data_IF_123647042946
#
_entry.id   IF_123647042946
#
_cell.length_a   1.000
_cell.length_b   1.000
_cell.length_c   1.000
_cell.angle_alpha   90.00
_cell.angle_beta   90.00
_cell.angle_gamma   90.00
#
_symmetry.space_group_name_H-M   'P 1'
#
loop_
_entity.id
_entity.type
_entity.pdbx_description
1 polymer ?
#
# COMPACT_ATOMS: atom_id res chain seq x y z
N UNK A 1 -29.99 19.77 -17.18
CA UNK A 1 -28.64 19.55 -16.48
C UNK A 1 -28.31 18.55 -16.89
N UNK A 2 -27.10 18.15 -17.96
CA UNK A 2 -26.54 16.69 -18.18
C UNK A 2 -26.03 16.26 -16.78
N UNK A 3 -26.14 15.88 -16.17
CA UNK A 3 -24.99 14.95 -15.27
C UNK A 3 -24.27 14.27 -16.27
N UNK A 4 -22.90 14.89 -15.81
CA UNK A 4 -21.50 14.63 -16.38
C UNK A 4 -20.98 13.64 -15.65
N UNK A 5 -20.82 12.25 -16.83
CA UNK A 5 -20.85 11.13 -16.32
C UNK A 5 -19.34 10.76 -16.31
N UNK A 6 -18.96 9.99 -15.44
CA UNK A 6 -17.20 9.47 -15.67
C UNK A 6 -17.00 7.37 -15.62
N UNK A 7 -16.38 7.25 -16.46
CA UNK A 7 -15.90 5.70 -15.87
C UNK A 7 -15.31 5.18 -14.81
N UNK A 8 -15.88 4.08 -14.30
CA UNK A 8 -15.18 3.89 -12.92
C UNK A 8 -15.34 2.28 -12.87
N UNK A 9 -14.33 1.87 -11.62
CA UNK A 9 -14.19 0.21 -11.55
C UNK A 9 -15.08 -0.20 -10.87
N UNK A 10 -16.27 -0.52 -10.54
CA UNK A 10 -17.42 -0.76 -9.37
C UNK A 10 -17.26 -2.08 -8.62
N UNK A 11 -16.62 -2.56 -7.98
CA UNK A 11 -17.10 -3.81 -7.07
C UNK A 11 -18.15 -3.85 -7.04
N UNK A 12 -19.06 -5.01 -7.34
CA UNK A 12 -20.47 -4.69 -7.20
C UNK A 12 -20.97 -6.58 -6.36
N UNK A 13 -20.25 -7.13 -6.15
CA UNK A 13 -19.72 -8.57 -5.27
C UNK A 13 -18.31 -9.37 -5.72
N UNK A 14 -18.43 -10.86 -5.05
CA UNK A 14 -17.12 -11.15 -5.30
C UNK A 14 -16.89 -11.87 -7.28
N UNK A 15 -15.96 -11.45 -6.74
CA UNK A 15 -15.35 -12.01 -8.44
C UNK A 15 -16.53 -10.97 -10.00
N UNK A 16 -16.72 -9.41 -9.57
CA UNK A 16 -17.87 -8.50 -9.96
C UNK A 16 -16.92 -7.46 -9.90
N UNK A 17 -16.51 -7.30 -10.92
CA UNK A 17 -15.94 -5.85 -10.88
C UNK A 17 -16.02 -5.80 -12.62
N UNK A 18 -16.75 -4.68 -12.85
CA UNK A 18 -17.55 -3.88 -14.08
C UNK A 18 -16.88 -2.60 -13.86
N UNK A 19 -16.67 -2.02 -15.13
CA UNK A 19 -16.31 -0.56 -15.39
C UNK A 19 -17.45 -0.58 -16.30
N UNK A 20 -17.95 0.89 -15.27
CA UNK A 20 -19.67 1.48 -15.96
C UNK A 20 -19.23 3.25 -15.76
N UNK A 21 -20.82 3.57 -16.17
CA UNK A 21 -21.00 5.16 -16.36
C UNK A 21 -21.25 5.44 -14.46
N UNK A 22 -20.77 6.09 -14.06
CA UNK A 22 -21.04 6.80 -12.78
C UNK A 22 -21.57 8.16 -12.95
N UNK A 23 -22.07 9.15 -11.90
CA UNK A 23 -22.37 10.50 -11.79
C UNK A 23 -20.71 10.85 -11.39
N UNK A 24 -20.36 12.24 -11.74
CA UNK A 24 -18.82 12.73 -11.23
C UNK A 24 -19.04 13.38 -9.97
N UNK A 25 -18.05 12.63 -8.81
CA UNK A 25 -18.67 13.05 -7.69
C UNK A 25 -18.66 15.10 -7.48
N UNK A 26 -19.70 15.09 -6.42
CA UNK A 26 -19.73 17.28 -6.52
C UNK A 26 -18.49 17.38 -5.22
N UNK A 27 -18.11 18.18 -5.58
CA UNK A 27 -16.48 18.48 -4.91
C UNK A 27 -17.03 19.69 -3.92
N UNK A 28 -16.86 19.28 -2.31
CA UNK A 28 -17.37 19.67 -1.55
C UNK A 28 -16.41 20.95 -0.93
N UNK A 29 -16.73 21.34 0.14
CA UNK A 29 -15.96 22.84 0.26
C UNK A 29 -14.69 22.83 0.69
N UNK A 30 -14.35 22.08 1.69
CA UNK A 30 -13.05 21.50 2.12
C UNK A 30 -12.47 19.75 1.34
N UNK A 31 -13.08 20.07 0.08
CA UNK A 31 -12.47 18.68 -0.84
C UNK A 31 -11.88 19.29 -1.87
N UNK A 32 -11.07 18.51 -2.96
CA UNK A 32 -10.64 18.66 -4.02
C UNK A 32 -11.28 17.34 -5.34
N UNK A 33 -11.42 18.00 -6.05
CA UNK A 33 -11.88 16.95 -6.97
C UNK A 33 -10.39 16.90 -8.28
N UNK A 34 -10.12 15.44 -8.48
CA UNK A 34 -8.96 15.06 -8.67
C UNK A 34 -9.36 14.07 -10.24
N UNK A 35 -8.70 14.43 -11.30
CA UNK A 35 -8.59 13.83 -12.00
C UNK A 35 -7.29 12.61 -12.01
N UNK A 36 -8.08 11.43 -11.76
CA UNK A 36 -6.78 9.92 -11.48
C UNK A 36 -6.27 9.94 -12.68
N UNK A 37 -5.02 9.72 -12.84
CA UNK A 37 -4.12 9.04 -13.61
C UNK A 37 -3.68 7.88 -13.57
N UNK A 38 -3.68 7.46 -12.03
CA UNK A 38 -3.25 5.85 -11.60
C UNK A 38 -3.42 5.47 -10.57
N UNK A 39 -4.20 4.32 -10.60
CA UNK A 39 -3.93 3.80 -9.15
C UNK A 39 -3.11 1.96 -9.21
N UNK A 40 -2.61 1.87 -7.81
CA UNK A 40 -1.73 0.79 -7.66
C UNK A 40 -2.93 -0.72 -7.22
N UNK A 41 -2.54 -1.47 -7.04
CA UNK A 41 -3.49 -2.74 -6.83
C UNK A 41 -2.77 -3.05 -5.60
N UNK A 42 -3.76 -3.16 -4.76
CA UNK A 42 -3.17 -4.01 -3.17
C UNK A 42 -3.44 -5.26 -3.41
N UNK A 43 -3.10 -6.36 -1.89
CA UNK A 43 -3.39 -7.43 -1.40
C UNK A 43 -4.78 -7.32 -1.18
N UNK A 44 -4.90 -5.94 -0.49
CA UNK A 44 -6.28 -5.96 0.19
C UNK A 44 -7.92 -5.88 -0.93
N UNK A 45 -7.61 -5.16 -2.03
CA UNK A 45 -8.13 -5.32 -3.11
C UNK A 45 -8.73 -6.65 -3.60
N UNK A 46 -7.09 -7.37 -4.05
CA UNK A 46 -7.78 -8.72 -4.46
C UNK A 46 -8.65 -9.96 -3.39
N UNK A 47 -8.37 -8.82 -1.97
CA UNK A 47 -8.92 -10.02 -1.07
C UNK A 47 -10.44 -9.60 -1.09
N UNK A 48 -10.98 -8.40 -1.09
CA UNK A 48 -12.30 -7.60 -1.89
C UNK A 48 -12.88 -8.44 -2.59
N UNK A 49 -11.82 -8.66 -3.86
CA UNK A 49 -12.84 -8.81 -5.33
C UNK A 49 -12.85 -10.62 -5.09
N UNK A 50 -12.16 -11.53 -4.59
CA UNK A 50 -12.80 -13.01 -4.46
C UNK A 50 -13.49 -12.39 -3.10
N UNK A 51 -14.27 -11.82 -2.46
CA UNK A 51 -15.21 -12.34 -1.39
C UNK A 51 -14.83 -12.50 -0.09
N UNK A 52 -13.30 -12.57 0.20
CA UNK A 52 -13.11 -12.60 1.86
C UNK A 52 -13.33 -11.63 2.92
N UNK A 53 -13.55 -10.68 2.09
CA UNK A 53 -13.73 -9.37 2.79
C UNK A 53 -15.38 -9.01 2.68
N UNK A 54 -16.64 -8.78 3.01
CA UNK A 54 -18.10 -8.25 2.53
C UNK A 54 -18.26 -7.05 3.01
N UNK A 55 -18.56 -6.09 1.77
CA UNK A 55 -19.28 -5.01 1.74
C UNK A 55 -20.65 -4.59 1.69
N UNK A 56 -21.32 -4.06 2.69
CA UNK A 56 -22.71 -3.81 2.21
C UNK A 56 -23.30 -3.27 1.10
N UNK A 57 -22.66 -2.96 -0.31
CA UNK A 57 -23.07 -1.88 -1.22
C UNK A 57 -21.93 -2.51 -1.72
N UNK A 58 -22.01 -1.59 -3.56
CA UNK A 58 -21.18 -1.44 -4.61
C UNK A 58 -20.63 -0.53 -4.05
N UNK A 59 -18.81 -0.61 -4.66
CA UNK A 59 -18.29 1.09 -4.39
C UNK A 59 -17.34 1.00 -5.60
N UNK A 60 -16.82 2.08 -5.89
CA UNK A 60 -15.42 2.11 -6.67
C UNK A 60 -14.14 1.81 -5.86
N UNK A 61 -13.57 0.55 -6.46
CA UNK A 61 -12.24 0.22 -5.67
C UNK A 61 -10.96 0.77 -6.12
N UNK A 62 -10.08 0.57 -5.54
CA UNK A 62 -9.11 1.02 -5.40
C UNK A 62 -8.56 2.01 -4.39
N UNK A 63 -7.10 2.10 -3.86
CA UNK A 63 -7.18 3.11 -2.80
C UNK A 63 -5.35 3.97 -2.69
N UNK A 64 -4.81 3.12 -3.85
CA UNK A 64 -3.37 3.16 -3.97
C UNK A 64 -3.30 4.74 -5.05
N UNK A 65 -3.75 5.68 -4.88
CA UNK A 65 -3.77 6.69 -6.31
C UNK A 65 -3.04 8.16 -6.05
N UNK A 66 -3.29 8.76 -7.52
CA UNK A 66 -2.38 9.68 -7.56
C UNK A 66 -3.14 10.17 -8.86
N UNK A 67 -2.92 11.54 -9.07
CA UNK A 67 -3.71 12.39 -10.06
C UNK A 67 -3.31 13.83 -9.87
N UNK A 68 -4.48 14.85 -10.77
CA UNK A 68 -4.49 16.08 -10.55
C UNK A 68 -5.73 16.82 -10.38
N UNK A 69 -5.49 17.52 -9.51
CA UNK A 69 -6.61 18.71 -9.19
C UNK A 69 -7.18 19.37 -10.10
N UNK A 70 -8.78 19.01 -10.64
CA UNK A 70 -9.66 20.25 -11.55
C UNK A 70 -9.95 20.95 -11.11
N UNK A 71 -10.62 20.83 -9.77
CA UNK A 71 -11.70 21.69 -9.31
C UNK A 71 -11.35 21.55 -7.53
N UNK A 72 -11.25 22.69 -6.77
CA UNK A 72 -11.65 22.90 -5.24
C UNK A 72 -12.26 23.37 -4.67
N UNK A 73 -12.56 22.99 -3.63
CA UNK A 73 -13.82 23.56 -2.89
C UNK A 73 -13.70 25.17 -2.24
N UNK A 74 -14.20 25.55 -1.61
CA UNK A 74 -14.84 27.10 -1.35
C UNK A 74 -13.73 27.75 -0.33
N UNK A 75 -13.22 26.21 0.59
CA UNK A 75 -12.73 26.43 1.66
C UNK A 75 -11.23 26.08 1.91
N UNK A 76 -10.77 25.45 0.50
CA UNK A 76 -9.27 24.78 0.24
C UNK A 76 -8.27 25.95 0.22
N UNK A 77 -7.64 26.57 0.94
CA UNK A 77 -6.39 27.26 0.42
C UNK A 77 -5.27 26.87 -0.14
N UNK A 78 -5.18 25.54 0.41
CA UNK A 78 -3.32 25.05 0.30
C UNK A 78 -2.99 24.06 -0.79
N UNK A 79 -4.27 24.48 -1.97
CA UNK A 79 -4.11 23.51 -3.26
C UNK A 79 -4.37 24.38 -4.06
N UNK A 80 -4.30 24.08 -5.49
CA UNK A 80 -4.37 24.68 -6.75
C UNK A 80 -5.07 23.78 -7.57
N UNK A 81 -5.82 24.04 -8.81
CA UNK A 81 -5.75 23.49 -9.68
C UNK A 81 -4.85 22.99 -10.61
N UNK A 82 -4.36 21.80 -11.19
CA UNK A 82 -3.62 21.80 -12.42
C UNK A 82 -2.52 21.19 -11.19
N UNK A 83 -2.83 21.35 -9.90
CA UNK A 83 -1.06 20.58 -9.14
C UNK A 83 -1.33 18.91 -8.95
N UNK A 84 -0.55 18.18 -9.15
CA UNK A 84 -0.23 16.86 -9.34
C UNK A 84 0.44 16.76 -7.50
N UNK A 85 -0.80 15.25 -7.41
CA UNK A 85 -0.94 15.08 -5.97
C UNK A 85 -1.52 13.65 -5.53
N UNK A 86 -0.74 12.73 -5.16
CA UNK A 86 -1.23 11.38 -4.46
C UNK A 86 -2.30 11.56 -3.35
N UNK A 87 -2.67 10.84 -3.49
CA UNK A 87 -4.00 10.62 -1.99
C UNK A 87 -3.83 9.49 -1.07
N UNK A 88 -3.63 10.05 0.15
CA UNK A 88 -3.81 9.43 1.60
C UNK A 88 -4.87 8.89 1.50
N UNK A 89 -5.22 7.77 1.51
CA UNK A 89 -6.07 7.18 1.50
C UNK A 89 -7.62 7.01 2.49
N UNK A 90 -6.66 6.83 3.49
CA UNK A 90 -7.23 6.58 5.33
C UNK A 90 -7.18 7.52 5.73
N UNK A 91 -8.56 8.35 5.86
CA UNK A 91 -9.30 9.39 6.15
C UNK A 91 -9.48 9.32 7.48
N UNK A 92 -8.75 9.98 8.26
CA UNK A 92 -8.88 9.92 9.81
C UNK A 92 -9.40 10.77 10.84
N UNK A 93 -10.34 11.36 11.85
CA UNK A 93 -11.22 12.25 12.36
C UNK A 93 -10.05 13.14 13.25
N UNK A 94 -8.67 12.89 13.19
CA UNK A 94 -8.07 13.67 14.18
C UNK A 94 -8.43 14.22 16.24
N UNK A 95 -9.66 13.73 16.00
CA UNK A 95 -10.35 13.69 17.25
C UNK A 95 -10.52 12.62 18.26
N UNK A 96 -10.37 11.46 18.01
CA UNK A 96 -10.63 10.49 18.82
C UNK A 96 -9.41 9.82 19.63
N UNK A 97 -9.55 9.02 20.85
CA UNK A 97 -8.36 9.05 21.47
C UNK A 97 -7.32 8.50 21.37
N UNK A 98 -7.15 7.30 19.65
CA UNK A 98 -6.15 6.85 19.56
C UNK A 98 -5.30 8.48 18.47
N UNK A 99 -6.39 8.76 17.67
CA UNK A 99 -5.83 9.62 17.01
C UNK A 99 -5.20 11.07 18.18
N UNK A 100 -5.56 11.36 18.92
CA UNK A 100 -5.20 12.49 19.67
C UNK A 100 -3.84 12.24 20.57
N UNK A 101 -3.54 10.59 20.38
CA UNK A 101 -2.05 9.54 21.17
C UNK A 101 -0.92 9.43 19.97
N UNK A 102 -1.18 9.99 19.16
CA UNK A 102 -0.45 9.84 17.63
C UNK A 102 -0.48 8.93 16.82
N UNK A 103 -1.39 7.82 17.45
CA UNK A 103 -1.75 6.53 17.10
C UNK A 103 -3.03 7.00 15.94
N UNK A 104 -3.16 7.49 14.74
CA UNK A 104 -3.92 7.85 13.63
C UNK A 104 -4.71 6.63 12.81
N UNK A 105 -3.57 5.62 12.56
CA UNK A 105 -3.38 4.09 12.31
C UNK A 105 -4.93 3.31 12.79
N UNK A 106 -4.86 3.32 14.34
CA UNK A 106 -6.34 3.21 15.05
C UNK A 106 -7.41 3.99 15.20
N UNK A 107 -7.33 4.93 14.15
CA UNK A 107 -8.39 5.97 14.06
C UNK A 107 -10.22 5.17 14.28
N UNK A 108 -11.04 5.35 15.40
CA UNK A 108 -12.06 4.54 15.51
C UNK A 108 -13.31 5.28 14.40
N UNK A 109 -12.87 6.31 13.81
CA UNK A 109 -13.50 6.53 13.05
C UNK A 109 -12.84 6.85 11.31
N UNK A 110 -12.52 5.90 11.28
CA UNK A 110 -11.45 5.55 10.09
C UNK A 110 -12.39 5.52 8.70
N UNK A 111 -12.08 6.20 7.63
CA UNK A 111 -12.64 6.12 6.30
C UNK A 111 -11.49 5.95 5.36
N UNK A 112 -11.64 4.70 4.94
CA UNK A 112 -10.74 4.02 3.47
C UNK A 112 -11.11 4.20 2.26
N UNK A 113 -10.86 5.20 1.62
CA UNK A 113 -11.11 5.18 0.06
C UNK A 113 -10.74 3.59 -0.60
N UNK A 114 -12.06 3.40 -2.00
CA UNK A 114 -11.74 1.68 -1.88
C UNK A 114 -11.49 0.63 -0.98
N UNK A 115 -11.99 0.97 -0.10
CA UNK A 115 -12.65 -0.10 1.26
C UNK A 115 -13.90 0.20 1.90
N UNK A 116 -14.64 -0.44 0.91
CA UNK A 116 -15.88 -0.14 1.42
C UNK A 116 -16.78 0.92 1.23
N UNK A 117 -15.35 2.00 0.65
CA UNK A 117 -16.35 3.75 0.39
C UNK A 117 -15.81 3.56 -1.17
N UNK A 118 -16.51 4.66 -1.80
CA UNK A 118 -15.54 4.63 -3.46
C UNK A 118 -14.41 5.11 -2.91
N UNK A 119 -13.22 4.78 -4.38
CA UNK A 119 -12.10 4.92 -4.18
C UNK A 119 -11.91 5.67 -5.09
N UNK A 120 -10.20 4.99 -6.15
CA UNK A 120 -9.69 5.77 -6.80
C UNK A 120 -9.84 5.31 -7.97
N UNK A 121 -10.56 3.81 -8.36
CA UNK A 121 -10.40 3.24 -9.80
C UNK A 121 -11.01 3.80 -10.81
N UNK A 122 -11.40 5.51 -10.90
CA UNK A 122 -12.33 6.01 -11.71
C UNK A 122 -11.74 7.47 -12.14
N UNK A 123 -12.33 8.11 -13.29
CA UNK A 123 -11.56 8.81 -14.18
C UNK A 123 -11.53 9.96 -13.19
N UNK A 124 -12.40 10.25 -11.97
CA UNK A 124 -12.42 11.18 -11.14
C UNK A 124 -12.63 10.79 -10.00
N UNK A 125 -12.16 11.72 -8.77
CA UNK A 125 -12.46 11.36 -7.31
C UNK A 125 -12.49 12.51 -6.22
N UNK A 126 -13.37 12.42 -5.39
CA UNK A 126 -13.05 13.42 -4.50
C UNK A 126 -12.23 13.45 -3.34
N UNK A 127 -11.72 13.73 -2.53
CA UNK A 127 -11.01 13.91 -1.68
C UNK A 127 -10.72 15.11 -0.41
N UNK A 128 -10.40 14.93 0.40
CA UNK A 128 -10.63 16.13 1.26
C UNK A 128 -8.99 16.36 1.02
N UNK A 129 -8.86 17.92 1.23
CA UNK A 129 -8.09 18.55 0.42
C UNK A 129 -6.58 18.21 1.57
N UNK A 130 -6.96 18.10 2.61
CA UNK A 130 -6.02 17.47 4.00
C UNK A 130 -5.11 16.43 3.75
N UNK A 131 -6.54 15.23 2.84
CA UNK A 131 -5.52 14.05 2.57
C UNK A 131 -4.69 13.98 1.46
N UNK A 132 -4.87 14.93 0.82
CA UNK A 132 -4.12 14.21 -0.85
C UNK A 132 -2.36 15.71 -0.66
N UNK A 133 -1.24 15.72 -1.09
CA UNK A 133 0.09 15.79 -1.17
C UNK A 133 0.70 15.87 -2.11
N UNK A 134 0.85 17.65 -2.37
CA UNK A 134 1.38 17.96 -3.44
C UNK A 134 2.73 16.52 -4.29
N UNK A 135 2.97 16.60 -5.51
CA UNK A 135 3.93 15.43 -5.83
C UNK A 135 4.49 17.27 -6.95
N UNK A 136 6.20 16.86 -7.37
CA UNK A 136 6.29 17.60 -7.99
C UNK A 136 6.16 17.09 -9.34
N UNK A 137 5.93 17.93 -10.84
CA UNK A 137 5.74 17.35 -12.21
C UNK A 137 7.02 16.10 -12.64
N UNK A 138 8.24 17.03 -12.09
CA UNK A 138 8.81 16.05 -12.38
C UNK A 138 8.94 14.36 -12.32
N UNK A 139 8.23 14.43 -11.13
CA UNK A 139 8.05 12.56 -10.28
C UNK A 139 7.67 11.51 -11.51
N UNK A 140 8.16 10.40 -11.76
CA UNK A 140 7.93 9.22 -12.21
C UNK A 140 6.28 8.75 -12.47
N UNK A 141 5.09 8.23 -13.01
CA UNK A 141 4.30 7.51 -12.94
C UNK A 141 4.34 6.30 -11.79
N UNK A 142 5.35 5.71 -12.28
CA UNK A 142 6.05 4.53 -11.41
C UNK A 142 6.19 4.82 -10.08
N UNK A 143 6.79 5.79 -9.78
CA UNK A 143 7.15 6.13 -8.57
C UNK A 143 6.04 6.53 -7.46
N UNK A 144 4.90 7.56 -8.40
CA UNK A 144 3.95 7.98 -7.83
C UNK A 144 2.92 7.17 -7.34
N UNK A 145 2.74 6.08 -8.17
CA UNK A 145 1.44 5.07 -7.59
C UNK A 145 2.17 4.07 -6.46
N UNK A 146 3.22 4.27 -6.45
CA UNK A 146 4.10 3.38 -4.99
C UNK A 146 4.30 4.24 -4.04
N UNK A 147 3.69 5.26 -3.32
CA UNK A 147 3.99 6.24 -2.51
C UNK A 147 3.24 5.66 -1.57
N UNK A 148 1.96 5.58 -1.72
CA UNK A 148 0.66 4.83 -0.52
C UNK A 148 1.34 3.67 0.31
N UNK A 149 2.00 2.57 -1.19
CA UNK A 149 2.38 1.28 -0.25
C UNK A 149 3.56 0.92 0.69
N UNK A 150 4.73 2.35 -0.44
CA UNK A 150 5.91 2.74 0.70
C UNK A 150 5.74 3.22 1.81
N UNK A 151 4.44 4.15 2.23
CA UNK A 151 4.57 4.53 3.64
C UNK A 151 3.70 3.53 4.66
N UNK A 152 3.64 2.33 4.10
CA UNK A 152 3.14 1.13 4.55
C UNK A 152 4.50 0.39 5.29
N UNK A 153 5.17 0.30 3.89
CA UNK A 153 6.23 -0.08 4.51
C UNK A 153 7.69 0.24 5.56
N UNK A 154 7.77 1.71 5.24
CA UNK A 154 8.30 2.44 6.16
C UNK A 154 7.74 2.42 7.01
N UNK A 155 6.54 2.50 7.64
CA UNK A 155 5.71 2.32 9.04
C UNK A 155 6.37 1.05 9.55
N UNK A 156 6.42 -0.32 8.80
CA UNK A 156 6.45 -1.42 9.38
C UNK A 156 8.26 -1.16 9.97
N UNK A 157 8.77 -0.39 9.09
CA UNK A 157 10.21 -0.47 9.46
C UNK A 157 10.25 0.90 10.46
N UNK A 158 9.67 1.27 11.07
CA UNK A 158 9.37 2.29 12.30
C UNK A 158 9.22 1.25 13.18
N UNK A 159 8.46 0.83 12.99
CA UNK A 159 7.87 -0.02 14.38
C UNK A 159 8.81 -0.95 14.62
N UNK A 160 9.61 -1.82 13.42
CA UNK A 160 10.81 -2.97 13.81
C UNK A 160 12.29 -2.50 14.07
N UNK A 161 12.46 -1.02 13.90
CA UNK A 161 13.69 -0.41 14.54
C UNK A 161 15.12 -1.11 14.12
N UNK A 162 15.05 -1.22 12.33
CA UNK A 162 16.34 -2.55 12.48
C UNK A 162 17.20 -0.96 12.32
N UNK A 163 18.56 -1.96 12.72
CA UNK A 163 19.92 -1.42 12.74
C UNK A 163 20.80 -1.68 11.98
N UNK A 164 21.76 -0.57 11.41
CA UNK A 164 23.01 -1.21 10.53
C UNK A 164 23.38 -2.56 11.74
N UNK A 165 24.14 -3.79 10.64
CA UNK A 165 24.45 -5.01 10.90
C UNK A 165 23.18 -5.90 11.65
N UNK A 166 22.41 -5.70 11.34
CA UNK A 166 21.14 -6.14 11.71
C UNK A 166 20.97 -7.37 10.58
N UNK A 167 20.93 -8.83 11.13
CA UNK A 167 20.52 -9.83 10.33
C UNK A 167 19.02 -9.82 10.33
N UNK A 168 18.26 -9.43 8.58
CA UNK A 168 16.47 -9.20 8.80
C UNK A 168 16.14 -10.07 7.82
N UNK A 169 15.06 -11.33 8.28
CA UNK A 169 14.33 -11.76 6.99
C UNK A 169 13.13 -10.81 6.74
N UNK A 170 12.83 -11.03 5.34
CA UNK A 170 11.93 -10.64 4.87
C UNK A 170 10.69 -11.88 4.07
N UNK A 171 9.39 -12.08 5.25
CA UNK A 171 8.79 -13.49 4.51
C UNK A 171 7.72 -12.58 3.49
N UNK A 172 8.03 -13.07 1.86
CA UNK A 172 6.91 -12.66 1.07
C UNK A 172 8.01 -11.45 0.30
N UNK A 173 7.84 -12.02 -1.04
CA UNK A 173 8.43 -11.30 -2.01
C UNK A 173 7.21 -10.59 -3.14
N UNK A 174 5.89 -10.50 -2.45
CA UNK A 174 5.00 -9.39 -2.85
C UNK A 174 5.30 -8.04 -2.96
N UNK A 175 4.21 -7.09 -3.29
CA UNK A 175 4.60 -6.15 -3.19
C UNK A 175 4.99 -5.15 -1.89
N UNK A 176 4.24 -5.48 -1.20
CA UNK A 176 5.00 -5.05 0.71
C UNK A 176 6.42 -5.61 0.98
N UNK A 177 6.78 -6.84 0.55
CA UNK A 177 7.77 -7.24 0.85
C UNK A 177 8.85 -6.24 -0.09
N UNK A 178 9.00 -6.60 -1.75
CA UNK A 178 9.31 -5.40 -2.37
C UNK A 178 9.78 -4.36 -2.04
N UNK A 179 9.12 -3.62 -1.35
CA UNK A 179 8.99 -1.62 -1.20
C UNK A 179 9.45 -2.10 0.14
N UNK A 180 9.48 -3.13 1.16
CA UNK A 180 10.35 -3.16 2.30
C UNK A 180 11.51 -3.47 2.28
N UNK A 181 11.97 -4.63 1.01
CA UNK A 181 13.44 -4.68 1.07
C UNK A 181 14.13 -3.62 0.81
N UNK A 182 13.24 -3.07 -0.73
CA UNK A 182 13.96 -1.81 -1.14
C UNK A 182 14.44 -0.67 -0.51
N UNK A 183 13.32 -0.37 0.50
CA UNK A 183 13.28 1.00 1.91
C UNK A 183 14.83 0.48 2.95
N UNK A 184 14.47 -0.96 3.27
CA UNK A 184 15.29 -1.44 3.56
C UNK A 184 17.21 -1.14 3.25
N UNK A 185 17.51 -1.39 2.27
CA UNK A 185 18.52 -1.57 1.64
C UNK A 185 19.23 -0.14 1.42
N UNK A 186 18.45 0.65 1.52
CA UNK A 186 18.26 2.47 1.49
C UNK A 186 18.90 2.76 2.30
N UNK A 187 18.30 2.22 3.76
CA UNK A 187 19.38 2.41 5.08
C UNK A 187 20.34 1.58 5.39
N UNK A 188 21.24 0.65 4.51
CA UNK A 188 22.28 -0.03 4.43
C UNK A 188 21.59 -1.16 5.14
N UNK A 189 20.45 -1.68 4.93
CA UNK A 189 20.18 -2.92 5.57
C UNK A 189 19.84 -3.81 4.43
N UNK A 190 20.41 -5.03 3.96
CA UNK A 190 19.86 -5.74 3.11
C UNK A 190 19.43 -7.23 3.48
N UNK A 191 18.30 -7.56 3.66
CA UNK A 191 17.36 -8.45 3.64
C UNK A 191 17.87 -9.96 3.41
N UNK A 192 17.36 -10.67 3.82
CA UNK A 192 17.29 -12.16 3.50
C UNK A 192 15.62 -12.23 2.95
N UNK A 193 15.33 -12.85 2.05
CA UNK A 193 14.24 -12.62 1.10
C UNK A 193 13.39 -14.06 0.87
N UNK A 194 12.64 -14.66 1.27
CA UNK A 194 11.37 -15.60 1.57
C UNK A 194 10.53 -15.70 0.97
N UNK A 195 10.25 -16.30 -0.57
CA UNK A 195 9.07 -16.20 -0.60
C UNK A 195 9.30 -17.83 -1.59
N UNK A 196 8.19 -18.71 -1.62
CA UNK A 196 8.16 -20.18 -2.03
C UNK A 196 8.10 -19.73 -3.93
N UNK A 197 7.55 -18.62 -4.87
CA UNK A 197 7.21 -18.72 -6.21
C UNK A 197 8.33 -17.92 -6.45
N UNK A 198 9.55 -18.49 -6.76
CA UNK A 198 10.74 -18.48 -7.41
C UNK A 198 10.49 -17.17 -9.07
N UNK A 199 9.80 -16.95 -9.28
CA UNK A 199 9.86 -16.12 -9.95
C UNK A 199 9.24 -14.27 -9.73
N UNK A 200 9.43 -14.54 -8.31
CA UNK A 200 9.36 -13.38 -7.43
C UNK A 200 10.91 -12.83 -6.98
N UNK A 201 11.48 -14.47 -6.61
CA UNK A 201 12.86 -13.81 -6.06
C UNK A 201 13.58 -12.76 -6.65
N UNK A 202 14.22 -12.75 -8.19
CA UNK A 202 14.58 -12.15 -9.03
C UNK A 202 14.76 -10.76 -8.82
N UNK A 203 13.52 -10.16 -8.17
CA UNK A 203 13.02 -8.89 -8.57
C UNK A 203 13.26 -8.50 -6.83
N UNK A 204 12.99 -9.45 -6.50
CA UNK A 204 13.89 -9.26 -4.69
C UNK A 204 15.03 -8.96 -4.74
N UNK A 205 15.77 -9.59 -5.39
CA UNK A 205 17.58 -9.64 -5.94
C UNK A 205 17.69 -8.30 -6.71
N UNK A 206 16.96 -7.71 -7.35
CA UNK A 206 17.05 -6.43 -7.81
C UNK A 206 16.88 -5.21 -7.11
N UNK A 207 16.00 -5.11 -6.10
CA UNK A 207 15.55 -4.15 -5.48
C UNK A 207 16.25 -4.23 -4.10
N UNK A 208 17.25 -5.21 -3.89
CA UNK A 208 18.42 -5.21 -2.72
C UNK A 208 18.72 -6.53 -1.92
N UNK A 209 17.79 -7.50 -2.28
CA UNK A 209 17.79 -8.57 -1.48
C UNK A 209 19.42 -9.19 -1.11
N UNK A 210 19.88 -9.31 0.21
CA UNK A 210 21.45 -9.83 0.25
C UNK A 210 20.80 -11.34 -0.60
N UNK A 211 20.11 -12.08 -0.39
CA UNK A 211 19.51 -13.57 -0.83
C UNK A 211 18.27 -13.87 -0.88
N UNK A 212 17.88 -14.29 -1.65
CA UNK A 212 16.68 -14.45 -1.98
C UNK A 212 16.44 -16.25 -2.66
N UNK A 213 15.06 -16.50 -1.56
CA UNK A 213 15.46 -18.24 -1.62
C UNK A 213 13.98 -18.56 -1.37
N UNK A 214 13.86 -20.03 -2.27
CA UNK A 214 12.49 -20.55 -1.34
C UNK A 214 12.16 -20.88 -0.19
N UNK A 215 13.31 -21.44 0.93
CA UNK A 215 13.34 -21.64 1.64
C UNK A 215 14.16 -20.60 2.81
N UNK A 216 14.05 -20.71 4.11
CA UNK A 216 14.71 -20.11 4.72
C UNK A 216 16.31 -20.23 5.13
N UNK A 217 17.14 -19.35 4.34
CA UNK A 217 18.89 -19.47 4.14
C UNK A 217 19.22 -19.77 5.92
N UNK A 218 20.35 -21.17 5.42
CA UNK A 218 20.93 -21.54 6.77
C UNK A 218 21.82 -20.18 6.56
N UNK A 219 22.47 -20.56 8.43
CA UNK A 219 22.96 -19.29 8.97
C UNK A 219 22.52 -19.48 10.48
N UNK A 220 22.42 -17.83 10.65
CA UNK A 220 22.43 -17.31 12.18
C UNK A 220 21.04 -16.90 12.31
N UNK A 221 20.57 -17.12 13.43
CA UNK A 221 18.56 -16.50 13.21
C UNK A 221 18.91 -14.59 13.26
N UNK A 222 17.67 -14.22 12.52
CA UNK A 222 17.22 -12.85 12.06
C UNK A 222 17.38 -12.00 13.97
N UNK A 223 17.97 -11.18 13.72
CA UNK A 223 17.22 -10.19 14.62
C UNK A 223 16.20 -9.46 14.46
N UNK A 224 15.55 -9.06 13.19
CA UNK A 224 14.36 -8.75 13.13
C UNK A 224 13.91 -9.36 11.69
N UNK A 225 12.57 -9.96 11.92
CA UNK A 225 12.07 -10.50 11.13
C UNK A 225 10.50 -9.45 10.00
N UNK A 226 10.43 -9.34 9.04
CA UNK A 226 9.06 -9.20 8.64
C UNK A 226 8.26 -9.87 7.98
N UNK A 227 6.84 -10.62 8.22
CA UNK A 227 6.22 -10.68 7.59
C UNK A 227 5.45 -10.39 7.03
N UNK A 228 5.24 -10.25 5.61
CA UNK A 228 4.50 -9.41 4.78
C UNK A 228 3.51 -10.22 3.68
N UNK A 229 3.18 -11.54 3.72
CA UNK A 229 2.66 -12.69 3.15
C UNK A 229 0.81 -12.39 3.83
N UNK A 230 0.83 -12.95 5.27
CA UNK A 230 -0.08 -13.35 5.37
C UNK A 230 -0.20 -14.84 5.96
N UNK A 231 0.13 -15.55 5.09
CA UNK A 231 0.23 -17.04 5.32
C UNK A 231 0.52 -17.65 6.60
N UNK A 232 0.30 -18.63 6.62
CA UNK A 232 0.02 -19.11 8.13
C UNK A 232 1.12 -19.71 8.28
N UNK A 233 2.13 -20.72 7.35
CA UNK A 233 3.28 -21.29 7.04
C UNK A 233 4.42 -20.08 7.36
N UNK A 234 4.45 -18.61 6.47
CA UNK A 234 5.28 -17.70 6.85
C UNK A 234 5.15 -17.27 8.07
N UNK A 235 3.88 -17.12 8.76
CA UNK A 235 4.16 -16.53 10.07
C UNK A 235 4.93 -17.47 11.28
N UNK A 236 4.61 -18.89 11.09
CA UNK A 236 5.28 -19.67 11.77
C UNK A 236 6.79 -20.00 11.38
N UNK A 237 7.25 -19.93 10.22
CA UNK A 237 8.56 -19.84 9.69
C UNK A 237 9.42 -18.58 10.65
N UNK A 238 8.42 -17.53 10.32
CA UNK A 238 8.99 -16.55 10.83
C UNK A 238 9.72 -16.06 12.57
N UNK A 239 8.48 -16.59 13.00
CA UNK A 239 8.91 -16.98 14.46
C UNK A 239 9.93 -17.55 14.74
N UNK A 240 9.82 -18.72 13.96
CA UNK A 240 11.05 -19.66 14.11
C UNK A 240 12.08 -18.81 13.64
N UNK A 241 12.37 -18.61 13.24
CA UNK A 241 13.62 -17.77 12.14
C UNK A 241 14.24 -16.89 13.24
N UNK A 242 13.22 -16.17 13.95
CA UNK A 242 13.87 -15.27 14.98
C UNK A 242 15.46 -15.52 16.31
N UNK A 243 15.80 -14.53 16.23
CA UNK A 243 16.90 -14.73 17.30
C UNK A 243 16.30 -14.32 18.80
N UNK A 244 17.59 -14.95 19.52
CA UNK A 244 16.83 -14.72 21.00
C UNK A 244 17.04 -13.02 21.26
N UNK A 245 15.57 -12.75 22.25
CA UNK A 245 15.66 -10.88 21.72
C UNK A 245 15.16 -10.09 20.60
N UNK A 246 15.08 -11.07 19.38
CA UNK A 246 14.67 -10.09 18.14
C UNK A 246 13.05 -10.04 17.88
N UNK A 247 12.77 -9.16 16.98
CA UNK A 247 11.70 -9.17 16.58
C UNK A 247 10.85 -9.27 15.70
N UNK A 248 9.85 -9.57 15.57
CA UNK A 248 8.90 -10.26 14.00
C UNK A 248 7.43 -8.86 14.27
N UNK A 249 7.66 -8.75 12.94
CA UNK A 249 6.86 -7.51 12.39
C UNK A 249 5.97 -8.11 11.55
N UNK A 250 4.43 -7.98 11.90
CA UNK A 250 3.34 -8.59 10.89
C UNK A 250 2.93 -7.74 10.34
N UNK A 251 2.76 -7.53 8.92
CA UNK A 251 2.41 -6.43 7.92
C UNK A 251 1.23 -7.46 7.24
N UNK A 252 1.44 -8.58 6.90
CA UNK A 252 0.87 -9.71 6.13
C UNK A 252 -0.72 -9.83 7.12
N UNK A 253 -1.81 -9.41 6.16
CA UNK A 253 -3.36 -9.81 7.00
C UNK A 253 -3.35 -11.74 6.78
N UNK A 254 -3.88 -12.56 7.64
CA UNK A 254 -4.18 -13.41 7.74
C UNK A 254 -5.53 -13.73 8.35
N UNK A 255 -6.21 -14.36 6.98
CA UNK A 255 -7.86 -14.40 7.26
C UNK A 255 -7.86 -15.95 8.18
N UNK A 256 -7.51 -16.71 8.53
CA UNK A 256 -7.46 -17.72 9.58
C UNK A 256 -6.45 -17.88 11.01
N UNK A 257 -7.09 -17.83 11.72
CA UNK A 257 -5.99 -18.15 12.96
C UNK A 257 -4.99 -19.37 12.67
N UNK A 258 -3.86 -18.86 13.30
CA UNK A 258 -2.16 -19.07 13.27
C UNK A 258 -2.05 -20.01 14.42
N UNK A 259 -1.68 -21.32 14.48
CA UNK A 259 -0.96 -21.59 15.51
C UNK A 259 0.21 -21.31 16.14
N UNK A 260 0.41 -20.78 16.99
CA UNK A 260 2.02 -20.14 17.54
C UNK A 260 2.99 -20.48 18.72
N UNK A 261 3.70 -21.40 18.71
CA UNK A 261 4.65 -21.59 19.52
C UNK A 261 4.74 -20.13 20.58
N UNK A 262 4.04 -20.33 21.68
CA UNK A 262 4.20 -19.47 23.00
C UNK A 262 5.49 -19.88 23.87
N UNK A 263 5.73 -20.83 24.00
CA UNK A 263 7.17 -21.30 24.88
C UNK A 263 8.15 -21.12 24.12
N UNK A 264 8.55 -21.03 22.74
CA UNK A 264 9.39 -20.20 22.07
C UNK A 264 9.35 -18.66 22.22
N UNK A 265 8.27 -17.97 21.79
CA UNK A 265 8.17 -16.88 22.49
C UNK A 265 8.58 -16.20 23.38
N UNK A 266 8.11 -16.92 25.00
CA UNK A 266 8.80 -17.18 25.73
C UNK A 266 10.13 -16.97 26.23
N UNK A 267 10.58 -18.62 26.33
CA UNK A 267 11.64 -18.94 26.50
C UNK A 267 13.01 -17.52 25.47
N UNK A 268 12.73 -17.49 24.14
CA UNK A 268 13.38 -16.73 23.58
C UNK A 268 13.19 -15.39 23.41
N UNK A 269 12.23 -14.70 24.26
CA UNK A 269 11.98 -13.52 24.81
C UNK A 269 11.58 -12.35 23.60
N UNK A 270 10.62 -13.15 22.37
CA UNK A 270 10.62 -11.98 21.65
C UNK A 270 9.61 -11.33 21.16
N UNK A 271 9.66 -10.57 20.63
CA UNK A 271 9.04 -9.49 20.59
C UNK A 271 8.27 -9.63 19.44
N UNK A 272 7.00 -10.08 19.50
CA UNK A 272 5.89 -10.05 17.80
C UNK A 272 4.89 -9.22 18.16
N UNK A 273 4.34 -8.42 16.81
CA UNK A 273 3.61 -7.07 17.23
C UNK A 273 3.21 -6.80 15.71
N UNK A 274 2.10 -6.20 15.75
CA UNK A 274 1.38 -5.85 14.31
C UNK A 274 1.69 -4.42 13.82
N UNK A 275 2.10 -4.41 12.32
CA UNK A 275 2.35 -3.00 11.63
C UNK A 275 0.92 -2.96 10.70
N UNK A 276 -0.23 -1.94 10.56
CA UNK A 276 -1.17 -2.14 10.15
C UNK A 276 -1.23 -0.92 8.59
N UNK A 277 -0.76 -0.01 8.82
CA UNK A 277 -0.58 1.11 7.59
C UNK A 277 0.44 2.33 8.35
N UNK A 278 0.33 3.17 7.93
CA UNK A 278 1.29 4.45 8.73
C UNK A 278 0.26 5.40 9.43
N UNK A 279 0.98 6.06 9.97
CA UNK A 279 0.56 7.52 11.00
C UNK A 279 0.43 8.77 10.19
N UNK A 280 -1.19 9.64 10.32
CA UNK A 280 -1.04 10.84 9.22
C UNK A 280 -0.65 11.64 10.86
N UNK A 281 -0.31 12.94 9.97
CA UNK A 281 0.40 13.47 8.83
C UNK A 281 2.06 12.44 8.46
N UNK A 282 2.36 12.46 10.05
CA UNK A 282 3.87 12.30 9.70
C UNK A 282 4.57 11.00 8.59
N UNK A 283 4.09 10.15 8.89
CA UNK A 283 4.77 8.58 7.68
C UNK A 283 4.10 9.08 6.38
N UNK A 284 3.20 9.58 5.87
CA UNK A 284 2.61 9.80 5.15
C UNK A 284 3.48 11.17 4.22
N UNK A 285 3.68 12.03 4.58
CA UNK A 285 4.49 13.45 4.47
C UNK A 285 6.02 12.52 4.40
N UNK A 286 6.67 12.34 5.30
CA UNK A 286 7.66 11.81 5.04
C UNK A 286 8.14 10.78 3.78
N UNK A 287 7.47 10.12 3.75
CA UNK A 287 7.33 9.28 2.60
C UNK A 287 7.31 9.92 1.47
N UNK A 288 6.57 11.05 0.84
CA UNK A 288 6.07 12.29 0.08
C UNK A 288 7.43 12.81 -0.31
N UNK A 289 7.89 12.70 0.75
CA UNK A 289 9.42 14.04 0.64
C UNK A 289 10.86 13.15 0.29
N UNK A 290 10.70 11.66 0.81
CA UNK A 290 12.10 11.12 0.69
C UNK A 290 11.57 10.38 -1.42
N UNK A 291 10.43 10.42 -1.63
CA UNK A 291 10.08 10.16 -3.38
C UNK A 291 10.38 11.42 -3.99
N UNK A 292 10.17 12.07 -3.47
CA UNK A 292 9.73 14.10 -4.11
C UNK A 292 11.29 14.29 -4.65
N UNK A 293 12.26 14.02 -3.26
CA UNK A 293 13.67 14.53 -3.40
C UNK A 293 14.43 13.39 -4.26
N UNK A 294 13.86 11.88 -4.57
CA UNK A 294 14.65 11.29 -5.15
C UNK A 294 15.26 9.89 -4.48
N UNK A 295 15.17 10.02 -3.02
CA UNK A 295 15.95 9.56 -2.44
C UNK A 295 15.54 7.69 -2.50
N UNK A 296 14.20 7.82 -2.76
CA UNK A 296 13.80 6.58 -2.87
C UNK A 296 12.97 6.20 -3.79
N UNK A 297 13.19 5.28 -5.20
CA UNK A 297 12.28 4.99 -6.43
C UNK A 297 11.52 3.89 -6.37
N UNK A 298 10.44 3.41 -5.22
CA UNK A 298 9.57 2.35 -5.36
C UNK A 298 8.99 2.08 -6.52
N UNK A 299 8.57 2.86 -7.77
CA UNK A 299 8.33 2.36 -9.32
C UNK A 299 9.60 1.22 -9.78
N UNK A 300 10.40 1.04 -8.83
CA UNK A 300 11.02 -0.16 -9.58
C UNK A 300 10.64 -1.78 -9.15
N UNK A 301 9.02 -1.72 -8.59
CA UNK A 301 8.55 -2.79 -7.86
C UNK A 301 7.76 -3.15 -9.04
N UNK A 302 7.28 -1.97 -9.81
CA UNK A 302 6.12 -2.05 -10.69
C UNK A 302 6.50 -3.44 -11.93
N UNK A 303 5.44 -3.87 -12.08
CA UNK A 303 5.81 -4.64 -13.39
C UNK A 303 4.66 -4.86 -14.02
N UNK A 304 3.50 -4.42 -14.57
CA UNK A 304 2.29 -4.48 -15.09
C UNK A 304 1.08 -3.36 -15.28
N UNK A 305 1.23 -2.51 -16.28
CA UNK A 305 0.07 -1.98 -16.13
C UNK A 305 -1.45 -2.61 -17.00
N UNK A 306 -2.18 -2.01 -16.83
CA UNK A 306 -3.56 -2.26 -17.27
C UNK A 306 -4.54 -0.57 -17.35
N UNK A 307 -4.73 -1.14 -18.22
CA UNK A 307 -6.11 0.34 -18.66
C UNK A 307 -7.18 -0.14 -18.22
N UNK A 308 -7.47 0.67 -17.39
CA UNK A 308 -9.10 1.48 -16.82
C UNK A 308 -10.16 0.13 -17.55
N UNK A 309 -10.80 0.31 -18.35
CA UNK A 309 -11.19 -0.74 -19.29
C UNK A 309 -10.90 -2.51 -19.05
N UNK A 310 -9.26 -2.72 -18.71
CA UNK A 310 -9.16 -4.09 -17.97
C UNK A 310 -9.16 -4.01 -16.64
N UNK A 311 -9.98 -3.43 -16.15
CA UNK A 311 -9.86 -3.67 -14.20
C UNK A 311 -10.52 -5.22 -14.25
N UNK A 312 -11.20 -5.58 -14.64
CA UNK A 312 -11.40 -6.92 -14.55
C UNK A 312 -10.10 -8.22 -14.58
N UNK A 313 -10.17 -8.08 -15.74
CA UNK A 313 -8.70 -8.63 -16.42
C UNK A 313 -7.49 -8.46 -14.99
N UNK A 314 -7.34 -7.17 -14.40
CA UNK A 314 -6.28 -6.95 -13.90
C UNK A 314 -6.36 -8.06 -12.58
N UNK A 315 -7.43 -7.58 -11.99
CA UNK A 315 -7.91 -8.07 -10.89
C UNK A 315 -7.77 -9.56 -10.90
N UNK A 316 -8.09 -10.29 -11.90
CA UNK A 316 -7.82 -12.04 -12.36
C UNK A 316 -6.34 -12.59 -12.52
N UNK A 317 -5.47 -11.40 -12.94
CA UNK A 317 -4.21 -11.58 -14.00
C UNK A 317 -3.06 -11.18 -12.75
N UNK A 318 -2.68 -10.01 -12.08
CA UNK A 318 -2.30 -9.54 -11.30
C UNK A 318 -1.30 -10.24 -9.98
N UNK A 319 -2.48 -11.02 -9.02
CA UNK A 319 -2.06 -11.64 -7.71
C UNK A 319 -0.70 -12.54 -8.69
N UNK A 320 -0.78 -13.18 -9.90
CA UNK A 320 0.06 -14.78 -10.52
C UNK A 320 1.43 -13.77 -11.05
N UNK A 321 1.55 -12.44 -11.39
CA UNK A 321 2.40 -11.69 -11.67
C UNK A 321 3.75 -11.22 -10.54
N UNK A 322 4.99 -11.43 -11.00
CA UNK A 322 5.67 -10.52 -9.71
C UNK A 322 5.87 -9.52 -9.78
N UNK A 323 6.30 -8.98 -8.37
CA UNK A 323 5.97 -7.64 -8.14
C UNK A 323 4.63 -6.40 -8.22
N UNK A 324 4.48 -5.33 -8.89
CA UNK A 324 3.18 -4.71 -8.17
C UNK A 324 2.81 -4.36 -9.70
N UNK A 325 1.30 -4.44 -9.87
CA UNK A 325 0.67 -4.01 -11.11
C UNK A 325 -0.23 -2.86 -10.79
N UNK A 326 -0.75 -2.16 -11.89
CA UNK A 326 -1.25 -0.40 -11.38
C UNK A 326 -2.63 -0.97 -12.65
N UNK A 327 -3.59 0.38 -12.50
CA UNK A 327 -4.65 0.55 -13.55
C UNK A 327 -4.09 2.06 -13.74
N UNK A 328 -3.54 2.56 -15.41
CA UNK A 328 -3.96 3.30 -16.17
C UNK A 328 -5.17 3.91 -15.98
N UNK A 329 -5.73 5.10 -15.59
CA UNK A 329 -6.75 5.31 -15.61
C UNK A 329 -6.55 6.59 -16.31
N UNK A 330 -5.74 7.57 -16.74
CA UNK A 330 -6.33 8.95 -17.47
C UNK A 330 -4.78 9.10 -18.20
N UNK A 331 -4.27 8.85 -19.16
CA UNK A 331 -2.83 9.52 -19.73
C UNK A 331 -2.22 10.39 -19.38
N UNK A 332 -1.09 10.86 -18.75
CA UNK A 332 -0.75 12.22 -18.72
C UNK A 332 -0.61 12.89 -19.96
N UNK A 333 -1.68 14.01 -19.81
CA UNK A 333 -1.83 15.29 -20.98
C UNK A 333 -2.88 15.04 -21.91
N UNK A 334 -3.99 14.64 -21.50
CA UNK A 334 -4.79 14.79 -21.81
C UNK A 334 -6.36 15.50 -20.68
N UNK A 335 -5.89 17.01 -21.07
CA UNK A 335 -6.79 17.53 -20.22
C UNK A 335 -7.60 17.74 -21.62
N UNK A 336 -8.94 17.44 -21.27
CA UNK A 336 -9.83 17.90 -22.15
C UNK A 336 -10.98 19.03 -21.43
#
# INVERSE_FOLDING_TARGET
MTMRSMRAAVLSGPRRLDVVEVPIPDCGPDDVLIQVEGVGLCGSDFTMYEGHWAFPRRFVIGHEGFGRIVAIGGDVRDRAVGSLVVVEPNIVCGACDPCTRGMSSLCERKRSLGVGTDGLCAEFAVVPASFTWPLPDTISVEDAVCIEPLAVALAAIREGRPQPGDRVTVFGAGSQGLLLTLALKARGVAPDVVDPQTQRLDLAREVGARAASVNVPEGPPSNMVFETSGAAAALTAAIATAAPGGTVVLVGLSHQPVLVDTVRIVRQRLRVHGSIIYEHPIDFRSTVDLVSEGALHPGRVLNRAFALSESDEAFRVAPTLPGKSWIAVTPRGRIS
#
